data_IF_509468082784
#
_entry.id   IF_509468082784
#
_cell.length_a   1.000
_cell.length_b   1.000
_cell.length_c   1.000
_cell.angle_alpha   90.00
_cell.angle_beta   90.00
_cell.angle_gamma   90.00
#
_symmetry.space_group_name_H-M   'P 1'
#
loop_
_entity.id
_entity.type
_entity.pdbx_description
1 polymer ?
#
# COMPACT_ATOMS: atom_id res chain seq x y z
N UNK A 1 -13.06 -27.16 4.24
CA UNK A 1 -12.79 -26.90 3.50
C UNK A 1 -12.16 -26.02 3.46
N UNK A 2 -12.23 -26.17 2.76
CA UNK A 2 -11.44 -25.75 2.53
C UNK A 2 -11.33 -24.64 3.16
N UNK A 3 -10.18 -25.40 3.47
CA UNK A 3 -10.03 -23.77 4.11
C UNK A 3 -10.60 -23.03 3.32
N UNK A 4 -11.07 -22.32 4.03
CA UNK A 4 -10.86 -21.29 3.45
C UNK A 4 -9.63 -20.99 3.67
N UNK A 5 -9.43 -20.33 2.27
CA UNK A 5 -8.17 -19.46 2.05
C UNK A 5 -8.54 -18.31 2.60
N UNK A 6 -6.95 -17.91 3.60
CA UNK A 6 -7.17 -16.80 4.18
C UNK A 6 -7.34 -15.69 3.16
N UNK A 7 -7.96 -14.60 3.34
CA UNK A 7 -8.08 -13.93 2.38
C UNK A 7 -7.09 -12.91 2.75
N UNK A 8 -6.78 -12.56 1.42
CA UNK A 8 -5.69 -11.92 1.02
C UNK A 8 -5.93 -10.31 1.65
N UNK A 9 -4.60 -9.89 2.62
CA UNK A 9 -4.76 -8.52 2.81
C UNK A 9 -4.36 -7.13 2.56
N UNK A 10 -5.04 -5.99 2.53
CA UNK A 10 -4.43 -4.92 2.14
C UNK A 10 -4.59 -3.65 3.02
N UNK A 11 -3.58 -3.33 3.50
CA UNK A 11 -3.44 -2.00 4.01
C UNK A 11 -3.21 -0.99 3.44
N UNK A 12 -3.73 0.13 3.91
CA UNK A 12 -4.13 1.51 2.92
C UNK A 12 -3.03 2.67 3.83
N UNK A 13 -2.82 3.89 4.05
CA UNK A 13 -2.46 4.50 4.67
C UNK A 13 -2.73 6.43 3.74
N UNK A 14 -3.41 7.25 3.81
CA UNK A 14 -3.54 8.10 2.90
C UNK A 14 -4.95 9.09 3.83
N UNK A 15 -3.52 10.59 3.89
CA UNK A 15 -4.49 10.70 4.68
C UNK A 15 -6.18 11.72 4.23
N UNK A 16 -6.32 11.66 3.13
CA UNK A 16 -7.58 11.51 2.55
C UNK A 16 -8.62 10.43 2.58
N UNK A 17 -9.85 10.66 3.13
CA UNK A 17 -10.56 9.78 3.47
C UNK A 17 -10.88 9.51 2.28
N UNK A 18 -11.47 10.29 1.23
CA UNK A 18 -12.04 9.70 0.02
C UNK A 18 -10.96 8.67 -0.81
N UNK A 19 -10.23 8.89 -0.79
CA UNK A 19 -8.83 8.25 -1.32
C UNK A 19 -8.82 6.57 -0.95
N UNK A 20 -8.99 6.55 0.51
CA UNK A 20 -8.78 5.59 1.07
C UNK A 20 -10.33 4.78 1.43
N UNK A 21 -11.40 5.37 0.70
CA UNK A 21 -12.48 4.89 0.59
C UNK A 21 -12.49 4.29 -0.88
N UNK A 22 -12.48 4.52 -2.05
CA UNK A 22 -11.74 4.56 -3.25
C UNK A 22 -10.73 3.16 -3.48
N UNK A 23 -9.84 3.49 -2.91
CA UNK A 23 -9.07 2.29 -2.47
C UNK A 23 -9.26 0.70 -2.13
N UNK A 24 -10.17 0.98 -1.12
CA UNK A 24 -10.91 0.19 -0.36
C UNK A 24 -12.25 -0.40 -1.26
N UNK A 25 -12.97 0.17 -2.17
CA UNK A 25 -13.52 -0.40 -3.17
C UNK A 25 -13.59 -1.02 -3.56
N UNK A 26 -12.56 -0.32 -4.45
CA UNK A 26 -11.42 -1.64 -5.65
C UNK A 26 -11.39 -2.65 -4.88
N UNK A 27 -10.94 -2.70 -4.40
CA UNK A 27 -10.03 -3.84 -3.38
C UNK A 27 -10.39 -4.83 -3.72
N UNK A 28 -11.74 -3.69 -2.56
CA UNK A 28 -12.78 -5.41 -2.05
C UNK A 28 -13.45 -6.25 -3.05
N UNK A 29 -13.55 -5.55 -4.24
CA UNK A 29 -14.06 -6.22 -5.20
C UNK A 29 -12.90 -7.33 -6.08
N UNK A 30 -11.80 -6.55 -5.85
CA UNK A 30 -10.47 -7.61 -5.93
C UNK A 30 -10.32 -9.57 -4.86
N UNK A 31 -10.86 -9.13 -4.04
CA UNK A 31 -11.25 -10.14 -3.22
C UNK A 31 -9.92 -10.06 -2.22
N UNK A 32 -9.84 -8.35 -1.39
CA UNK A 32 -9.22 -8.32 -0.45
C UNK A 32 -10.10 -8.05 0.44
N UNK A 33 -9.54 -8.43 1.50
CA UNK A 33 -9.51 -7.71 3.13
C UNK A 33 -9.10 -6.62 3.60
N UNK A 34 -9.53 -4.81 3.04
CA UNK A 34 -8.82 -4.27 3.66
C UNK A 34 -8.45 -3.53 4.63
N UNK A 35 -7.77 -2.83 5.33
CA UNK A 35 -7.86 -2.06 6.37
C UNK A 35 -7.21 -0.74 5.85
N UNK A 36 -7.85 0.16 6.62
CA UNK A 36 -7.52 2.11 5.58
C UNK A 36 -7.40 2.68 6.84
N UNK A 37 -5.72 3.83 6.81
CA UNK A 37 -5.53 4.28 8.17
C UNK A 37 -5.27 5.63 7.74
N UNK A 38 -5.13 6.81 8.39
CA UNK A 38 -5.21 8.19 7.80
C UNK A 38 -3.69 8.59 8.81
N UNK A 39 -3.57 8.21 9.61
CA UNK A 39 -2.48 8.64 10.13
C UNK A 39 -0.85 7.97 10.26
N UNK A 40 0.29 7.97 10.74
CA UNK A 40 1.13 6.93 10.53
C UNK A 40 1.39 6.25 11.62
N UNK A 41 0.63 6.92 12.97
CA UNK A 41 0.29 6.12 14.33
C UNK A 41 -0.43 4.85 14.32
N UNK A 42 -1.76 5.43 13.17
CA UNK A 42 -2.65 4.08 13.31
C UNK A 42 -1.46 3.05 12.52
N UNK A 43 -1.21 3.29 11.16
CA UNK A 43 -1.38 2.71 10.18
C UNK A 43 0.32 1.48 10.95
N UNK A 44 1.58 2.18 11.57
CA UNK A 44 1.94 1.31 12.34
C UNK A 44 1.44 0.54 12.83
N UNK A 45 0.40 0.30 13.46
CA UNK A 45 -0.34 -0.09 14.82
C UNK A 45 -1.16 -1.32 14.22
N UNK A 46 -1.39 -0.73 13.11
CA UNK A 46 -2.23 -1.68 12.11
C UNK A 46 -1.74 -3.01 11.42
N UNK A 47 -0.27 -2.31 10.83
CA UNK A 47 0.81 -3.11 10.45
C UNK A 47 1.09 -4.65 10.71
N UNK A 48 1.18 -4.10 12.54
CA UNK A 48 1.80 -5.24 13.27
C UNK A 48 0.49 -6.76 13.71
N UNK A 49 -0.37 -6.03 13.45
CA UNK A 49 -1.85 -6.72 13.91
C UNK A 49 -2.37 -7.41 12.47
N UNK A 50 -2.22 -6.92 11.56
CA UNK A 50 -3.16 -7.23 10.48
C UNK A 50 -2.46 -7.96 9.61
N UNK A 51 -0.59 -7.80 9.70
CA UNK A 51 -0.04 -8.64 8.79
C UNK A 51 -0.63 -8.73 7.27
N UNK A 52 -0.77 -7.57 6.32
CA UNK A 52 -0.69 -6.96 5.01
C UNK A 52 -0.34 -7.69 3.96
N UNK A 53 -0.54 -8.68 3.15
CA UNK A 53 -0.03 -8.89 1.86
C UNK A 53 0.53 -7.61 0.94
N UNK A 54 -0.22 -7.06 0.89
CA UNK A 54 0.04 -5.78 0.26
C UNK A 54 -0.61 -4.48 0.58
N UNK A 55 0.72 -3.36 0.88
CA UNK A 55 0.54 -1.82 1.39
C UNK A 55 0.53 -0.90 -0.01
N UNK A 56 -0.59 -0.21 0.22
CA UNK A 56 -0.33 1.36 -0.51
C UNK A 56 0.01 2.41 0.39
N UNK A 57 0.95 3.03 -0.27
CA UNK A 57 1.59 4.18 0.71
C UNK A 57 1.60 5.25 -0.14
N UNK A 58 0.77 6.73 0.54
CA UNK A 58 1.06 7.84 0.30
C UNK A 58 2.34 8.25 0.79
N UNK A 59 3.28 8.62 -0.62
CA UNK A 59 4.50 9.84 -0.17
C UNK A 59 4.02 11.26 0.63
N UNK A 60 3.27 11.30 0.71
CA UNK A 60 2.65 12.85 1.46
C UNK A 60 1.65 13.06 2.21
N UNK A 61 2.12 12.36 3.09
CA UNK A 61 1.01 12.64 4.45
C UNK A 61 1.59 13.65 5.58
N UNK A 62 0.69 15.22 5.57
CA UNK A 62 1.18 15.30 6.65
C UNK A 62 1.57 14.95 7.97
N UNK A 63 2.73 15.46 8.35
CA UNK A 63 3.48 15.09 9.67
C UNK A 63 4.24 13.72 9.71
N UNK A 64 4.13 13.87 8.62
CA UNK A 64 4.99 11.92 8.52
C UNK A 64 5.40 12.37 7.18
N UNK A 65 7.00 11.67 6.64
CA UNK A 65 7.71 11.57 5.39
C UNK A 65 7.14 10.19 5.06
N UNK A 66 6.25 10.00 3.67
CA UNK A 66 6.77 8.59 3.31
C UNK A 66 7.61 7.47 3.30
N UNK A 67 9.01 8.49 3.67
CA UNK A 67 10.16 7.43 3.52
C UNK A 67 10.49 7.19 4.76
N UNK A 68 10.11 7.74 6.14
CA UNK A 68 9.96 7.43 7.23
C UNK A 68 9.04 6.31 7.74
N UNK A 69 7.96 5.91 6.75
CA UNK A 69 7.14 4.63 6.73
C UNK A 69 7.94 3.68 6.05
N UNK A 70 8.68 4.08 4.76
CA UNK A 70 9.16 3.00 4.07
C UNK A 70 10.68 2.33 5.04
N UNK A 71 10.75 3.20 6.11
CA UNK A 71 12.00 2.68 6.55
C UNK A 71 11.40 2.13 7.72
N UNK A 72 10.15 2.17 8.46
CA UNK A 72 9.55 1.56 9.47
C UNK A 72 9.30 0.27 8.90
N UNK A 73 8.71 0.18 7.87
CA UNK A 73 8.56 -1.59 6.87
C UNK A 73 10.15 -1.94 7.03
N UNK A 74 11.00 -1.67 6.25
CA UNK A 74 12.11 -2.01 6.40
C UNK A 74 12.63 -2.81 8.10
N UNK A 75 12.57 -1.43 8.61
CA UNK A 75 12.65 -2.59 10.20
C UNK A 75 12.30 -3.53 10.99
N UNK A 76 10.81 -3.63 10.35
CA UNK A 76 9.83 -4.86 10.48
C UNK A 76 10.31 -5.92 9.88
N UNK A 77 11.12 -5.87 9.10
CA UNK A 77 11.36 -6.87 8.22
C UNK A 77 10.17 -7.19 7.08
N UNK A 78 9.13 -6.03 6.27
CA UNK A 78 8.13 -6.35 5.44
C UNK A 78 8.34 -7.42 4.21
N UNK A 79 7.63 -8.28 4.35
CA UNK A 79 7.06 -9.04 3.14
C UNK A 79 6.47 -8.95 2.24
N UNK A 80 5.51 -7.74 2.88
CA UNK A 80 4.26 -7.74 1.67
C UNK A 80 5.12 -6.78 0.29
N UNK A 81 4.23 -6.64 -0.61
CA UNK A 81 4.61 -6.38 -1.81
C UNK A 81 3.71 -4.30 -1.26
N UNK A 82 4.80 -4.11 -1.83
CA UNK A 82 4.36 -2.09 -1.12
C UNK A 82 4.39 -1.46 -2.82
N UNK A 83 2.82 -0.72 -3.03
CA UNK A 83 2.58 0.31 -4.12
C UNK A 83 2.60 1.51 -3.37
N UNK A 84 3.49 2.53 -4.08
CA UNK A 84 3.71 4.01 -3.74
C UNK A 84 2.52 4.61 -4.59
N UNK A 85 1.58 5.21 -3.93
CA UNK A 85 0.88 6.26 -4.45
C UNK A 85 1.19 7.70 -4.35
N UNK A 86 1.06 8.75 -4.93
CA UNK A 86 1.58 10.31 -5.07
C UNK A 86 1.18 10.67 -5.93
N UNK A 87 1.21 12.03 -5.66
CA UNK A 87 0.89 12.98 -6.31
C UNK A 87 2.38 13.86 -7.15
N UNK A 88 3.51 13.06 -6.09
CA UNK A 88 4.51 13.59 -6.82
C UNK A 88 4.74 13.59 -8.08
N UNK A 89 5.76 14.10 -8.72
CA UNK A 89 5.98 13.93 -9.86
C UNK A 89 6.79 12.56 -9.90
N UNK A 90 7.00 11.48 -11.65
CA UNK A 90 7.61 10.84 -11.62
C UNK A 90 8.41 10.42 -10.99
N UNK A 91 9.43 11.64 -11.39
CA UNK A 91 10.82 10.72 -10.72
C UNK A 91 11.00 11.01 -9.18
N UNK A 92 10.43 11.38 -8.61
CA UNK A 92 10.37 11.15 -7.09
C UNK A 92 9.62 10.12 -6.54
N UNK A 93 8.57 9.44 -7.60
CA UNK A 93 7.93 8.31 -6.65
C UNK A 93 8.70 7.28 -7.26
N UNK A 94 9.85 7.29 -8.31
CA UNK A 94 10.52 6.07 -8.63
C UNK A 94 11.85 6.49 -8.04
N UNK A 95 12.33 7.39 -7.26
CA UNK A 95 13.28 7.50 -6.01
C UNK A 95 12.70 6.86 -4.94
N UNK A 96 12.08 7.13 -4.49
CA UNK A 96 11.47 6.38 -3.57
C UNK A 96 11.19 4.99 -3.43
N UNK A 97 10.73 4.45 -4.51
CA UNK A 97 10.61 2.91 -4.97
C UNK A 97 11.91 2.17 -5.15
N UNK A 98 12.52 3.18 -5.83
CA UNK A 98 14.45 2.61 -6.00
C UNK A 98 14.93 2.43 -4.37
N UNK A 99 14.55 3.35 -3.73
CA UNK A 99 14.72 3.13 -1.84
C UNK A 99 14.59 2.19 -1.39
N UNK A 100 13.62 1.83 -1.51
CA UNK A 100 12.72 0.84 -0.96
C UNK A 100 13.22 -0.65 -1.61
N UNK A 101 13.44 -0.16 -2.69
CA UNK A 101 14.04 -1.97 -3.55
C UNK A 101 15.21 -2.04 -2.82
N UNK A 102 16.13 -1.26 -2.67
CA UNK A 102 17.82 -1.38 -2.69
C UNK A 102 17.95 -1.82 -0.99
N UNK A 103 16.64 -1.22 0.05
CA UNK A 103 16.57 -1.74 0.99
C UNK A 103 15.85 -2.80 1.55
N UNK A 104 15.63 -3.46 0.34
CA UNK A 104 14.59 -4.89 0.53
C UNK A 104 13.14 -5.27 0.62
N UNK A 105 12.64 -3.91 0.53
CA UNK A 105 11.25 -4.07 0.22
C UNK A 105 10.97 -4.56 -1.15
N UNK A 106 9.71 -5.67 -1.14
CA UNK A 106 9.22 -5.91 -2.42
C UNK A 106 8.51 -4.72 -3.29
N UNK A 107 9.09 -3.09 -4.07
CA UNK A 107 8.44 -2.79 -4.43
C UNK A 107 7.62 -2.65 -5.92
N UNK A 108 6.63 -2.90 -5.62
CA UNK A 108 5.70 -3.66 -6.89
C UNK A 108 5.34 -2.96 -7.55
N UNK A 109 5.12 -1.29 -8.00
CA UNK A 109 4.76 -0.48 -8.93
C UNK A 109 4.96 1.22 -7.82
N UNK A 110 4.53 1.81 -8.74
CA UNK A 110 3.75 3.15 -8.10
C UNK A 110 2.69 3.54 -8.98
N UNK A 111 1.36 4.41 -8.63
CA UNK A 111 0.57 4.70 -8.83
C UNK A 111 0.11 6.28 -8.70
N UNK A 112 0.23 6.84 -9.80
CA UNK A 112 -0.05 8.57 -9.51
C UNK A 112 -1.59 8.71 -9.28
N UNK A 113 -1.26 10.05 -8.51
CA UNK A 113 -2.36 10.82 -8.46
C UNK A 113 -2.62 11.89 -9.65
N UNK A 114 -4.28 11.98 -10.02
CA UNK A 114 -5.55 11.54 -9.55
C UNK A 114 -5.48 9.72 -9.79
N UNK A 115 -6.29 9.18 -8.97
CA UNK A 115 -5.92 7.92 -8.66
C UNK A 115 -7.30 7.42 -9.89
N UNK A 116 -6.68 6.56 -10.62
CA UNK A 116 -7.94 5.89 -11.60
C UNK A 116 -8.00 4.22 -11.30
N UNK A 117 -9.44 4.36 -11.09
CA UNK A 117 -10.53 3.22 -10.36
C UNK A 117 -9.44 1.81 -11.36
N UNK A 118 -9.93 2.19 -12.84
CA UNK A 118 -9.64 1.43 -13.68
C UNK A 118 -8.09 0.47 -13.84
N UNK A 119 -6.94 1.31 -13.26
CA UNK A 119 -5.68 1.51 -13.55
C UNK A 119 -5.52 0.28 -11.98
N UNK A 120 -5.96 1.25 -11.00
CA UNK A 120 -5.90 0.58 -9.64
C UNK A 120 -6.67 -0.82 -9.51
N UNK A 121 -7.89 -1.15 -10.31
CA UNK A 121 -8.07 -2.57 -10.10
C UNK A 121 -7.56 -3.16 -10.96
N UNK A 122 -6.71 -2.91 -12.50
CA UNK A 122 -5.67 -3.89 -13.03
C UNK A 122 -4.35 -4.22 -11.94
N UNK A 123 -3.91 -3.59 -11.52
CA UNK A 123 -2.40 -3.22 -10.35
C UNK A 123 -3.11 -4.30 -9.57
N UNK A 124 -4.60 -4.32 -8.94
CA UNK A 124 -4.66 -5.35 -7.78
C UNK A 124 -5.19 -6.80 -8.31
N UNK A 125 -5.61 -6.98 -9.16
CA UNK A 125 -6.02 -8.22 -9.67
C UNK A 125 -4.73 -8.84 -10.11
N UNK A 126 -3.68 -8.38 -10.89
CA UNK A 126 -2.47 -9.11 -10.82
C UNK A 126 -1.86 -9.29 -9.96
N UNK A 127 -1.71 -8.44 -8.62
CA UNK A 127 -1.19 -8.34 -7.70
C UNK A 127 -2.08 -9.69 -6.38
N UNK A 128 -3.22 -9.82 -6.80
CA UNK A 128 -4.16 -10.63 -5.44
C UNK A 128 -3.26 -12.36 -5.99
N UNK A 129 -3.38 -12.57 -7.93
CA UNK A 129 -2.50 -14.04 -8.26
C UNK A 129 -0.95 -13.90 -7.70
N UNK A 130 -1.22 -13.07 -7.51
CA UNK A 130 1.30 -13.18 -6.98
C UNK A 130 1.61 -13.03 -5.50
N UNK A 131 0.27 -12.80 -4.33
CA UNK A 131 0.46 -12.84 -3.28
C UNK A 131 -0.37 -14.29 -2.33
#
# INVERSE_FOLDING_TARGET
MATEAEAKRLLVIDDMVDICTLVASVAERCGFEVKTTVDPTAFRDTYRTFRPHIIILDLAIPDSDGIDLLRFLVDEGCTAKVLIMSGFPAGVQEAAKRLGEVRGLDMADTLPKPLRAAELRAILTRLHGAV
#
